data_IF_036154294277
#
_entry.id   IF_036154294277
#
_cell.length_a   1.000
_cell.length_b   1.000
_cell.length_c   1.000
_cell.angle_alpha   90.00
_cell.angle_beta   90.00
_cell.angle_gamma   90.00
#
_symmetry.space_group_name_H-M   'P 1'
#
loop_
_entity.id
_entity.type
_entity.pdbx_description
1 polymer ?
#
# COMPACT_ATOMS: atom_id res chain seq x y z
N UNK A 1 2.92 -10.74 14.69
CA UNK A 1 1.44 -10.16 14.01
C UNK A 1 2.02 -10.12 12.66
N UNK A 2 1.01 -11.05 11.66
CA UNK A 2 1.44 -10.73 10.01
C UNK A 2 1.61 -9.20 9.85
N UNK A 3 2.41 -9.09 8.82
CA UNK A 3 2.61 -7.89 8.43
C UNK A 3 2.19 -7.65 6.36
N UNK A 4 1.37 -7.36 6.22
CA UNK A 4 1.24 -6.68 4.81
C UNK A 4 1.22 -5.43 4.60
N UNK A 5 2.45 -5.46 3.17
CA UNK A 5 2.53 -4.24 2.12
C UNK A 5 1.54 -4.83 1.30
N UNK A 6 0.50 -3.48 0.82
CA UNK A 6 0.05 -3.32 -0.14
C UNK A 6 0.84 -2.05 -1.04
N UNK A 7 0.81 -2.52 -2.18
CA UNK A 7 1.53 -1.48 -3.45
C UNK A 7 0.32 -1.26 -4.22
N UNK A 8 0.15 -0.04 -4.26
CA UNK A 8 -0.58 0.71 -5.05
C UNK A 8 -0.10 1.64 -5.78
N UNK A 9 -1.06 1.55 -6.84
CA UNK A 9 -0.21 2.34 -8.18
C UNK A 9 -1.26 3.84 -7.66
N UNK A 10 -2.25 4.25 -6.95
CA UNK A 10 -2.83 5.27 -6.71
C UNK A 10 -2.45 5.56 -4.87
N UNK A 11 -3.09 6.75 -4.54
CA UNK A 11 -3.51 6.28 -3.42
C UNK A 11 -5.47 6.06 -3.41
N UNK A 12 -5.53 5.74 -2.07
CA UNK A 12 -7.02 5.23 -1.80
C UNK A 12 -7.81 6.36 -1.49
N UNK A 13 -8.87 6.65 -2.48
CA UNK A 13 -9.62 7.60 -2.86
C UNK A 13 -10.91 7.01 -2.74
N UNK A 14 -11.80 6.99 -1.62
CA UNK A 14 -12.94 5.90 -1.58
C UNK A 14 -14.44 6.78 -2.02
N UNK A 15 -14.01 8.20 -1.79
CA UNK A 15 -15.35 9.11 -2.31
C UNK A 15 -15.22 9.31 -3.70
N UNK A 16 -14.29 9.28 -4.23
CA UNK A 16 -13.61 9.42 -5.75
C UNK A 16 -13.88 8.18 -6.59
N UNK A 17 -13.76 7.20 -6.18
CA UNK A 17 -13.66 5.83 -7.26
C UNK A 17 -14.28 4.49 -6.50
N UNK A 18 -14.51 3.85 -7.12
CA UNK A 18 -14.98 2.53 -6.75
C UNK A 18 -13.98 1.62 -6.42
N UNK A 19 -13.00 2.04 -7.24
CA UNK A 19 -11.42 1.47 -6.45
C UNK A 19 -10.89 1.96 -5.52
N UNK A 20 -10.75 3.29 -5.27
CA UNK A 20 -10.81 3.70 -3.89
C UNK A 20 -11.35 2.91 -2.63
N UNK A 21 -12.67 2.51 -2.85
CA UNK A 21 -13.73 2.47 -1.45
C UNK A 21 -13.29 0.61 -1.82
N UNK A 22 -12.94 -0.01 -3.02
CA UNK A 22 -11.97 -1.44 -3.08
C UNK A 22 -11.22 -1.21 -1.94
N UNK A 23 -9.97 -1.04 -2.02
CA UNK A 23 -9.54 -0.82 -1.98
C UNK A 23 -9.36 -0.48 -0.25
N UNK A 24 -10.03 0.32 0.14
CA UNK A 24 -10.22 0.43 1.61
C UNK A 24 -11.22 -0.47 2.35
N UNK A 25 -11.43 -1.34 1.73
CA UNK A 25 -12.30 -2.94 2.25
C UNK A 25 -11.36 -3.70 1.94
N UNK A 26 -10.28 -4.00 1.45
CA UNK A 26 -8.93 -4.98 1.65
C UNK A 26 -8.47 -5.02 2.70
N UNK A 27 -8.08 -3.22 2.98
CA UNK A 27 -7.11 -2.77 3.76
C UNK A 27 -7.96 -3.11 5.27
N UNK A 28 -9.28 -2.76 5.09
CA UNK A 28 -10.05 -2.35 6.61
C UNK A 28 -10.05 -4.35 6.72
N UNK A 29 -10.37 -5.49 6.08
CA UNK A 29 -10.06 -7.03 6.18
C UNK A 29 -9.15 -7.22 6.76
N UNK A 30 -7.54 -6.70 6.01
CA UNK A 30 -6.64 -7.02 6.91
C UNK A 30 -6.34 -6.95 8.50
N UNK A 31 -6.63 -4.86 8.47
CA UNK A 31 -6.70 -4.36 10.14
C UNK A 31 -7.54 -5.75 10.94
N UNK A 32 -8.72 -5.96 10.40
CA UNK A 32 -9.78 -6.62 11.24
C UNK A 32 -9.16 -8.07 11.64
N UNK A 33 -7.89 -8.21 11.19
CA UNK A 33 -7.26 -9.55 11.56
C UNK A 33 -6.32 -9.65 12.72
N UNK A 34 -6.10 -8.10 12.72
CA UNK A 34 -5.13 -7.68 13.58
C UNK A 34 -3.87 -7.55 13.51
N UNK A 35 -3.95 -7.74 12.10
CA UNK A 35 -2.38 -7.27 11.13
C UNK A 35 -2.09 -6.12 11.05
N UNK A 36 -0.59 -5.90 10.95
CA UNK A 36 -0.27 -4.56 10.24
C UNK A 36 -0.14 -4.37 8.95
N UNK A 37 -0.19 -3.44 8.75
CA UNK A 37 -1.18 -3.41 7.42
C UNK A 37 -0.68 -1.34 7.08
N UNK A 38 0.47 -1.78 5.99
CA UNK A 38 0.88 -0.58 5.38
C UNK A 38 1.20 -0.42 4.20
N UNK A 39 0.86 1.10 3.80
CA UNK A 39 0.31 1.23 1.77
C UNK A 39 1.06 1.72 1.64
N UNK A 40 2.17 1.21 -0.06
CA UNK A 40 3.33 2.13 -0.18
C UNK A 40 2.75 2.35 -1.89
N UNK A 41 2.86 3.55 -2.47
CA UNK A 41 2.81 4.12 -3.57
C UNK A 41 3.83 4.67 -4.03
N UNK A 42 4.35 4.80 -5.16
CA UNK A 42 4.95 5.40 -6.29
C UNK A 42 3.96 7.48 -5.89
N UNK A 43 2.92 7.30 -6.39
CA UNK A 43 2.03 8.18 -6.76
C UNK A 43 2.29 9.51 -5.16
N UNK A 44 2.28 10.88 -6.26
CA UNK A 44 2.16 11.96 -5.39
C UNK A 44 0.74 11.97 -4.29
N UNK A 45 1.07 12.23 -3.61
CA UNK A 45 0.04 12.75 -2.32
C UNK A 45 -1.25 13.41 -3.26
N UNK A 46 -2.45 13.59 -2.90
CA UNK A 46 -3.67 14.65 -3.39
C UNK A 46 -4.49 14.65 -2.37
N UNK A 47 -5.56 16.11 -2.29
CA UNK A 47 -5.97 16.17 -1.08
C UNK A 47 -7.36 15.33 -1.23
N UNK A 48 -7.50 14.76 -2.21
CA UNK A 48 -8.74 13.72 -2.44
C UNK A 48 -8.35 12.34 -1.62
N UNK A 49 -7.10 11.71 -1.36
CA UNK A 49 -7.25 10.42 -0.61
C UNK A 49 -7.49 10.68 0.56
N UNK A 50 -7.81 9.54 1.18
CA UNK A 50 -8.06 9.17 2.72
C UNK A 50 -6.54 9.43 3.33
N UNK A 51 -7.19 9.59 4.50
CA UNK A 51 -5.55 9.42 5.62
C UNK A 51 -6.06 8.24 6.35
N UNK A 52 -4.49 7.40 5.89
CA UNK A 52 -5.13 5.71 6.44
C UNK A 52 -4.75 5.71 7.60
N UNK A 53 -3.51 6.72 8.91
CA UNK A 53 -3.38 6.45 9.81
C UNK A 53 -5.09 6.85 10.98
N UNK A 54 -6.13 7.20 10.39
CA UNK A 54 -7.32 7.43 10.90
C UNK A 54 -7.96 5.75 10.55
N UNK A 55 -7.15 4.71 10.67
CA UNK A 55 -7.48 3.41 10.10
C UNK A 55 -6.40 2.36 10.50
N UNK A 56 -5.38 3.04 11.44
CA UNK A 56 -4.54 2.43 11.89
C UNK A 56 -3.65 1.71 10.66
N UNK A 57 -3.40 2.46 9.46
CA UNK A 57 -3.00 1.49 8.37
C UNK A 57 -1.86 2.65 8.15
N UNK A 58 -0.10 2.02 8.59
CA UNK A 58 0.75 3.22 8.30
C UNK A 58 0.91 3.16 6.15
N UNK A 59 1.76 4.46 6.09
CA UNK A 59 1.99 4.56 5.22
C UNK A 59 3.46 4.88 4.18
N UNK A 60 3.70 4.72 3.35
CA UNK A 60 5.08 4.82 2.89
C UNK A 60 5.03 5.36 1.21
N UNK A 61 5.73 6.40 0.64
CA UNK A 61 6.28 6.84 -0.34
C UNK A 61 7.34 5.87 -0.65
N UNK A 62 7.47 5.22 -1.96
CA UNK A 62 8.38 4.69 -2.95
C UNK A 62 8.86 5.00 -4.27
N UNK A 63 10.00 4.81 -4.82
CA UNK A 63 10.84 5.77 -5.56
C UNK A 63 10.61 4.51 -6.87
N UNK A 64 10.41 4.68 -8.09
CA UNK A 64 9.91 3.69 -9.67
C UNK A 64 11.97 3.59 -9.55
N UNK A 65 12.01 2.39 -9.61
CA UNK A 65 13.61 2.34 -10.13
C UNK A 65 14.66 2.95 -9.18
N UNK A 66 14.57 2.82 -7.96
CA UNK A 66 15.55 3.13 -7.20
C UNK A 66 15.22 2.36 -6.31
N UNK A 67 16.76 1.95 -5.82
CA UNK A 67 17.18 1.20 -4.60
C UNK A 67 16.99 1.42 -3.17
N UNK A 68 16.48 2.51 -3.24
CA UNK A 68 15.55 2.70 -1.74
C UNK A 68 14.25 1.79 -1.41
N UNK A 69 14.23 1.11 -2.66
CA UNK A 69 12.85 0.77 -2.57
C UNK A 69 13.44 -0.80 -1.70
N UNK A 70 14.65 -1.66 -1.96
CA UNK A 70 15.11 -2.72 -1.74
C UNK A 70 15.16 -2.64 -0.69
N UNK A 71 16.20 -1.31 0.05
CA UNK A 71 16.16 -0.97 1.85
C UNK A 71 14.81 -1.21 2.55
N UNK A 72 13.99 -0.30 1.77
CA UNK A 72 12.76 -0.13 2.08
C UNK A 72 12.18 -1.74 2.46
N UNK A 73 12.04 -2.29 1.55
CA UNK A 73 10.70 -3.63 1.87
C UNK A 73 11.89 -4.46 2.60
N UNK A 74 13.21 -4.57 2.60
CA UNK A 74 13.97 -5.70 3.50
C UNK A 74 13.46 -5.15 4.95
N UNK A 75 13.96 -3.59 5.08
CA UNK A 75 13.34 -3.33 6.52
C UNK A 75 12.45 -2.97 7.41
N UNK A 76 11.16 -3.03 6.29
CA UNK A 76 9.61 -3.35 6.49
C UNK A 76 9.78 -5.10 6.99
N UNK A 77 10.15 -6.05 6.16
CA UNK A 77 10.11 -7.24 6.08
C UNK A 77 8.41 -8.00 6.20
N UNK A 78 8.02 -7.64 4.88
CA UNK A 78 6.40 -8.26 5.16
C UNK A 78 6.25 -9.37 4.95
N UNK A 79 5.18 -9.78 5.78
CA UNK A 79 4.60 -11.38 5.53
C UNK A 79 4.03 -11.87 3.91
N UNK A 80 3.43 -10.72 3.51
CA UNK A 80 2.10 -10.65 2.49
C UNK A 80 2.71 -9.43 1.85
N UNK A 81 2.89 -9.74 0.39
CA UNK A 81 2.76 -8.50 -0.44
C UNK A 81 1.59 -8.94 -1.48
N UNK A 82 0.86 -7.36 -1.63
CA UNK A 82 -0.06 -7.28 -2.19
C UNK A 82 -0.09 -6.37 -3.16
N UNK A 83 -0.32 -6.81 -4.28
CA UNK A 83 -0.15 -5.52 -5.84
C UNK A 83 -1.56 -4.96 -6.15
N UNK A 84 -2.12 -3.84 -5.87
CA UNK A 84 -3.23 -3.30 -6.18
C UNK A 84 -3.29 -3.09 -8.07
N UNK A 85 -2.24 -3.83 -9.00
CA UNK A 85 -2.30 -4.02 -10.06
C UNK A 85 -0.88 -4.50 -10.45
N UNK A 86 -1.13 -5.58 -11.63
CA UNK A 86 -0.27 -5.98 -12.48
C UNK A 86 0.71 -4.96 -12.75
N UNK A 87 0.67 -4.00 -13.70
CA UNK A 87 1.83 -3.27 -13.50
C UNK A 87 2.53 -2.90 -12.09
N UNK A 88 2.22 -2.85 -11.05
CA UNK A 88 2.96 -2.60 -9.89
C UNK A 88 3.55 -4.25 -9.58
N UNK A 89 2.89 -5.31 -9.69
CA UNK A 89 3.65 -6.43 -9.44
C UNK A 89 5.29 -6.20 -11.10
N UNK A 90 4.87 -6.21 -11.86
CA UNK A 90 6.06 -5.61 -12.60
C UNK A 90 7.08 -4.74 -12.01
N UNK A 91 6.77 -4.49 -11.69
CA UNK A 91 7.95 -2.70 -11.47
C UNK A 91 8.39 -3.05 -10.13
N UNK A 92 7.65 -3.54 -8.98
CA UNK A 92 8.60 -3.98 -7.79
C UNK A 92 8.41 -5.15 -7.43
N UNK A 93 7.89 -6.38 -7.64
CA UNK A 93 7.54 -7.66 -7.46
C UNK A 93 8.81 -8.55 -7.89
N UNK A 94 9.77 -8.08 -8.81
CA UNK A 94 10.70 -8.93 -8.96
C UNK A 94 12.41 -8.06 -7.83
N UNK A 95 11.52 -7.31 -6.84
CA UNK A 95 12.82 -7.13 -6.21
C UNK A 95 12.48 -7.10 -5.16
#
# INVERSE_FOLDING_TARGET
MKKVLVIGYVWPEPNSSAAGTHMMSLLNAFRAQNWDVEFATPAQRTDHMVNLDDFGITSQSIALNCDSFDEYVKAYNPDIVMFDRFMMEEQFGWR
#
